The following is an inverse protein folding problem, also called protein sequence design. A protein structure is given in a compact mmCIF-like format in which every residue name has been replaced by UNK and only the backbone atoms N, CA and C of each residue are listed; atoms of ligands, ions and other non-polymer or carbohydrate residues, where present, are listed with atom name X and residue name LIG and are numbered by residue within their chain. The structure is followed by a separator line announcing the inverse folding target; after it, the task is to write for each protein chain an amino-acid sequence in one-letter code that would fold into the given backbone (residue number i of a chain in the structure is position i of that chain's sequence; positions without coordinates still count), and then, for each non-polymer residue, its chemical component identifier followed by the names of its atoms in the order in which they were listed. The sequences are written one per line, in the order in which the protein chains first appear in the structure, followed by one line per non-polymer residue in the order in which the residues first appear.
data_IF_514930977392
#
_entry.id   IF_514930977392
#
_cell.length_a   1.000
_cell.length_b   1.000
_cell.length_c   1.000
_cell.angle_alpha   90.00
_cell.angle_beta   90.00
_cell.angle_gamma   90.00
#
_symmetry.space_group_name_H-M   'P 1'
#
loop_
_entity.id
_entity.type
_entity.pdbx_description
1 polymer ?
#
# COMPACT_ATOMS: atom_id res chain seq x y z
N UNK A 1 16.98 -22.41 -2.70
CA UNK A 1 16.74 -21.58 -1.18
C UNK A 1 15.53 -21.56 -0.77
N UNK A 2 15.42 -21.71 0.46
CA UNK A 2 13.91 -21.86 1.09
C UNK A 2 13.56 -20.12 2.26
N UNK A 3 12.83 -19.53 1.74
CA UNK A 3 12.47 -18.10 2.66
C UNK A 3 11.13 -18.30 3.45
N UNK A 4 11.06 -17.62 4.22
CA UNK A 4 9.46 -17.77 5.28
C UNK A 4 9.29 -16.06 5.24
N UNK A 5 8.05 -15.82 4.89
CA UNK A 5 7.21 -14.80 4.82
C UNK A 5 7.42 -14.12 6.66
N UNK A 6 8.31 -13.44 6.52
CA UNK A 6 7.58 -12.74 8.04
C UNK A 6 6.42 -12.39 8.59
N UNK A 7 5.58 -12.10 7.69
CA UNK A 7 3.49 -12.18 8.15
C UNK A 7 3.02 -13.23 7.96
N UNK A 8 3.23 -14.10 7.38
CA UNK A 8 2.57 -15.23 7.08
C UNK A 8 2.62 -16.50 7.09
N UNK A 9 4.55 -16.58 7.78
CA UNK A 9 4.97 -17.66 7.21
C UNK A 9 5.02 -18.58 6.62
N UNK A 10 4.38 -18.57 5.62
CA UNK A 10 4.48 -19.09 4.42
C UNK A 10 5.84 -19.40 4.42
N UNK A 11 6.55 -20.97 4.03
CA UNK A 11 7.96 -21.58 3.30
C UNK A 11 7.52 -21.43 2.15
N UNK A 12 8.47 -20.96 1.28
CA UNK A 12 8.52 -20.94 -0.05
C UNK A 12 10.14 -20.74 -0.51
N UNK A 13 10.10 -22.04 -1.59
CA UNK A 13 11.36 -22.20 -2.39
C UNK A 13 11.34 -20.28 -3.35
N UNK A 14 12.67 -20.22 -3.03
CA UNK A 14 12.82 -18.58 -3.95
C UNK A 14 12.45 -18.74 -5.34
N UNK A 15 12.63 -19.88 -6.27
CA UNK A 15 12.22 -20.31 -7.25
C UNK A 15 10.57 -20.48 -7.24
N UNK A 16 9.42 -20.70 -6.32
CA UNK A 16 8.77 -20.48 -6.12
C UNK A 16 8.03 -18.94 -6.30
N UNK A 17 8.76 -18.43 -5.32
CA UNK A 17 8.62 -16.84 -5.32
C UNK A 17 8.87 -16.34 -6.49
N UNK A 18 9.60 -16.67 -7.34
CA UNK A 18 9.96 -16.44 -9.06
C UNK A 18 8.97 -16.61 -10.28
N UNK A 19 8.16 -17.81 -9.88
CA UNK A 19 7.40 -18.61 -10.77
C UNK A 19 5.90 -18.21 -10.42
N UNK A 20 5.67 -17.53 -9.25
CA UNK A 20 3.96 -17.15 -9.35
C UNK A 20 3.80 -15.86 -9.97
N UNK A 21 3.31 -16.37 -11.13
CA UNK A 21 2.77 -14.98 -11.62
C UNK A 21 1.47 -14.49 -11.99
N UNK A 22 0.59 -15.92 -11.52
CA UNK A 22 -0.49 -15.35 -11.12
C UNK A 22 -1.02 -14.39 -9.63
N UNK A 23 -0.24 -14.85 -8.68
CA UNK A 23 0.25 -13.77 -7.41
C UNK A 23 0.39 -12.88 -8.15
N UNK A 24 1.20 -12.42 -8.73
CA UNK A 24 1.50 -11.21 -9.16
C UNK A 24 0.82 -10.22 -10.01
N UNK A 25 -0.27 -10.84 -10.79
CA UNK A 25 -1.98 -10.57 -11.74
C UNK A 25 -2.64 -9.83 -10.42
N UNK A 26 -2.80 -10.77 -9.49
CA UNK A 26 -3.62 -10.44 -8.38
C UNK A 26 -3.26 -9.44 -7.18
N UNK A 27 -1.74 -9.33 -6.88
CA UNK A 27 -1.24 -8.60 -6.37
C UNK A 27 -1.00 -7.30 -7.25
N UNK A 28 -0.69 -7.22 -8.87
CA UNK A 28 -0.69 -6.39 -9.41
C UNK A 28 -2.02 -5.13 -9.67
N UNK A 29 -3.30 -5.84 -8.76
CA UNK A 29 -4.39 -4.83 -8.91
C UNK A 29 -4.23 -4.27 -7.27
N UNK A 30 -3.47 -4.79 -6.24
CA UNK A 30 -3.17 -4.35 -5.12
C UNK A 30 -1.91 -3.21 -5.62
N UNK A 31 -0.87 -3.55 -6.67
CA UNK A 31 0.39 -2.57 -6.71
C UNK A 31 -0.07 -1.76 -7.54
N UNK A 32 -1.26 -1.57 -8.44
CA UNK A 32 -1.94 -0.51 -8.96
C UNK A 32 -2.70 0.53 -8.11
N UNK A 33 -2.72 0.39 -6.68
CA UNK A 33 -2.78 1.20 -5.55
C UNK A 33 -1.19 1.54 -5.10
N UNK A 34 -0.01 1.18 -5.84
CA UNK A 34 1.49 1.03 -5.50
C UNK A 34 1.70 2.73 -4.34
N UNK A 35 2.10 1.73 -2.90
CA UNK A 35 2.32 2.74 -2.21
C UNK A 35 2.47 2.30 -0.88
N UNK A 36 2.54 3.23 0.40
CA UNK A 36 2.40 2.58 1.84
C UNK A 36 0.87 1.98 1.98
N UNK A 37 0.23 2.18 1.00
CA UNK A 37 -1.31 1.88 1.28
C UNK A 37 -1.77 0.39 1.09
N UNK A 38 -0.91 -0.42 -0.59
CA UNK A 38 -0.43 -1.84 -0.61
C UNK A 38 -0.02 -2.36 0.55
N UNK A 39 1.43 -2.17 1.59
CA UNK A 39 1.95 -2.99 2.44
C UNK A 39 1.37 -2.67 3.53
N UNK A 40 0.74 -1.70 4.12
CA UNK A 40 -0.46 -1.56 5.34
C UNK A 40 -1.56 -2.94 4.86
N UNK A 41 -2.31 -2.93 3.81
CA UNK A 41 -3.29 -3.80 3.31
C UNK A 41 -2.93 -5.53 3.26
N UNK A 42 -1.39 -5.45 3.08
CA UNK A 42 -0.86 -6.98 2.88
C UNK A 42 -0.26 -7.86 4.86
N UNK A 43 -0.24 -6.52 5.35
CA UNK A 43 0.28 -6.36 7.00
C UNK A 43 -1.36 -6.80 7.50
N UNK A 44 -2.25 -5.67 7.15
CA UNK A 44 -3.48 -5.84 7.63
C UNK A 44 -4.00 -7.67 7.42
N UNK A 45 -3.98 -8.05 6.00
CA UNK A 45 -4.51 -9.62 5.72
C UNK A 45 -3.46 -10.72 6.89
N UNK A 46 -2.57 -10.19 7.65
CA UNK A 46 -1.97 -10.93 8.22
C UNK A 46 -2.72 -11.15 9.55
N UNK A 47 -3.64 -9.97 9.83
CA UNK A 47 -4.60 -10.66 11.01
C UNK A 47 -5.41 -11.95 11.11
N UNK A 48 -6.15 -12.24 9.33
CA UNK A 48 -6.58 -13.57 9.27
C UNK A 48 -5.79 -14.41 8.91
N UNK A 49 -5.04 -15.07 9.60
CA UNK A 49 -4.09 -16.24 9.72
C UNK A 49 -4.18 -16.79 11.03
N UNK A 50 -4.78 -18.08 10.87
CA UNK A 50 -4.78 -18.77 12.54
C UNK A 50 -3.29 -19.61 12.88
N UNK A 51 -2.92 -19.92 13.95
CA UNK A 51 -1.84 -19.97 14.68
C UNK A 51 -1.35 -21.32 13.89
N UNK A 52 -2.27 -21.93 13.49
CA UNK A 52 -1.93 -23.69 13.22
C UNK A 52 -2.06 -23.82 11.88
N UNK A 53 -2.05 -22.92 10.98
CA UNK A 53 -2.19 -22.94 9.19
C UNK A 53 -2.19 -21.46 8.38
N UNK A 54 -1.04 -22.03 7.45
CA UNK A 54 -1.13 -20.84 6.83
C UNK A 54 -2.44 -20.00 6.20
N UNK A 55 -1.93 -18.72 5.76
CA UNK A 55 -3.63 -18.11 4.73
C UNK A 55 -3.45 -18.11 3.17
N UNK A 56 -3.97 -19.43 2.58
CA UNK A 56 -4.57 -19.74 1.54
C UNK A 56 -4.48 -18.47 0.63
N UNK A 57 -3.70 -18.77 -0.26
CA UNK A 57 -4.36 -17.26 -2.05
C UNK A 57 -5.54 -17.40 -1.88
N UNK A 58 -6.43 -18.74 -1.95
CA UNK A 58 -8.16 -18.28 -2.75
C UNK A 58 -8.63 -17.38 -1.09
N UNK A 59 -8.34 -17.65 0.30
CA UNK A 59 -8.74 -16.91 1.11
C UNK A 59 -7.58 -15.26 1.25
N UNK A 60 -6.75 -15.05 0.96
CA UNK A 60 -6.38 -14.18 0.23
C UNK A 60 -7.27 -12.83 -0.49
N UNK A 61 -7.37 -13.55 -1.75
CA UNK A 61 -8.24 -13.29 -2.34
C UNK A 61 -9.57 -12.95 -2.75
N UNK A 62 -10.36 -13.39 -1.56
CA UNK A 62 -11.44 -13.16 -0.86
C UNK A 62 -11.58 -12.09 -0.16
N UNK A 63 -10.32 -12.28 1.07
CA UNK A 63 -10.40 -10.98 1.97
C UNK A 63 -10.31 -9.35 1.20
N UNK A 64 -9.25 -9.67 0.42
CA UNK A 64 -9.01 -8.24 -0.61
C UNK A 64 -10.67 -7.49 -2.03
N UNK A 65 -11.32 -8.77 -2.35
CA UNK A 65 -12.78 -8.35 -2.66
C UNK A 65 -13.66 -8.32 -2.13
N UNK A 66 -13.64 -8.23 -1.05
CA UNK A 66 -14.69 -7.77 0.21
C UNK A 66 -14.01 -6.51 0.63
N UNK A 67 -12.49 -6.02 0.64
CA UNK A 67 -12.60 -4.45 0.90
C UNK A 67 -12.66 -3.17 -0.90
N UNK A 68 -12.22 -4.54 -1.65
CA UNK A 68 -11.97 -3.94 -2.89
C UNK A 68 -13.31 -2.34 -3.41
N UNK A 69 -14.30 -2.77 -3.35
CA UNK A 69 -15.52 -1.88 -3.58
C UNK A 69 -15.11 -0.60 -2.89
N UNK A 70 -14.98 -0.93 -1.61
CA UNK A 70 -15.12 0.41 -0.78
C UNK A 70 -13.88 1.39 -0.87
N UNK A 71 -12.96 0.56 -1.42
CA UNK A 71 -11.44 1.48 -1.43
C UNK A 71 -11.94 1.66 -2.59
N UNK A 72 -12.17 1.72 -3.97
CA UNK A 72 -12.67 2.50 -4.96
C UNK A 72 -13.44 3.19 -4.65
N UNK A 73 -14.69 3.08 -4.39
CA UNK A 73 -15.30 4.45 -4.11
C UNK A 73 -14.84 4.82 -3.13
N UNK A 74 -13.90 4.89 -2.35
CA UNK A 74 -13.31 5.73 -1.57
C UNK A 74 -14.46 6.66 0.11
N UNK A 75 -15.01 5.27 -0.31
CA UNK A 75 -16.09 5.51 1.59
C UNK A 75 -16.62 3.79 2.08
N UNK A 76 -16.88 4.14 3.21
CA UNK A 76 -17.69 2.72 3.81
C UNK A 76 -18.85 2.94 4.41
N UNK A 77 -19.45 2.09 4.50
CA UNK A 77 -20.89 2.30 5.01
C UNK A 77 -20.63 1.12 6.47
N UNK A 78 -21.10 2.09 7.56
CA UNK A 78 -21.33 1.38 9.31
C UNK A 78 -22.58 1.83 9.43
N UNK A 79 -23.27 1.25 9.77
CA UNK A 79 -24.75 1.53 10.91
C UNK A 79 -25.63 2.24 10.20
N UNK A 80 -25.55 1.96 8.67
CA UNK A 80 -26.57 2.79 8.33
C UNK A 80 -26.24 4.29 7.66
N UNK A 81 -24.75 4.72 7.88
CA UNK A 81 -24.05 5.74 7.99
C UNK A 81 -23.10 5.77 6.77
N UNK A 82 -22.61 6.46 5.87
CA UNK A 82 -21.50 6.73 4.73
C UNK A 82 -20.74 7.29 5.57
N UNK A 83 -19.31 7.54 5.89
CA UNK A 83 -18.12 7.85 5.86
C UNK A 83 -16.89 8.07 4.80
N UNK A 84 -16.81 9.02 4.77
CA UNK A 84 -15.63 9.05 3.60
C UNK A 84 -14.38 8.34 4.55
N UNK A 85 -13.89 7.12 3.23
CA UNK A 85 -12.74 6.63 3.45
C UNK A 85 -11.38 6.88 2.65
N UNK A 86 -11.08 8.01 2.58
CA UNK A 86 -9.54 8.42 1.28
C UNK A 86 -8.81 6.93 1.95
N UNK A 87 -7.17 6.96 0.93
CA UNK A 87 -5.90 6.40 1.27
C UNK A 87 -5.90 6.69 3.26
N UNK A 88 -5.63 7.50 3.14
CA UNK A 88 -5.37 7.60 3.99
C UNK A 88 -5.87 7.72 5.55
N UNK A 89 -7.20 7.42 5.59
CA UNK A 89 -7.92 7.36 5.96
C UNK A 89 -8.00 5.36 6.24
N UNK A 90 -7.61 4.48 5.21
CA UNK A 90 -7.42 3.19 6.01
C UNK A 90 -5.98 2.79 6.06
N UNK A 91 -5.25 3.36 5.51
CA UNK A 91 -3.35 3.43 6.18
C UNK A 91 -3.54 3.57 7.63
N UNK A 92 -4.37 4.51 7.94
CA UNK A 92 -3.83 4.87 9.54
C UNK A 92 -4.86 3.55 10.13
N UNK A 93 -6.06 3.37 9.67
CA UNK A 93 -7.31 2.34 10.59
C UNK A 93 -6.50 1.12 10.74
N UNK A 94 -5.54 0.44 9.72
CA UNK A 94 -4.69 -0.62 9.77
C UNK A 94 -3.50 -0.65 10.43
N UNK A 95 -3.01 0.90 10.81
CA UNK A 95 -1.90 0.78 11.53
C UNK A 95 -2.45 0.66 13.02
N UNK A 96 -3.51 1.61 13.20
CA UNK A 96 -4.88 1.12 14.50
C UNK A 96 -4.48 -0.19 15.10
N UNK A 97 -4.94 -1.16 13.84
CA UNK A 97 -5.48 -2.79 13.92
C UNK A 97 -3.91 -3.68 14.50
N UNK A 98 -2.80 -2.96 13.68
CA UNK A 98 -1.80 -3.67 13.93
C UNK A 98 -1.13 -3.48 15.63
N UNK A 99 -1.78 -2.49 15.68
CA UNK A 99 -1.26 -1.55 17.40
C UNK A 99 -1.69 -2.32 18.21
N UNK A 100 -3.22 -2.57 17.69
CA UNK A 100 -4.45 -3.13 19.08
C UNK A 100 -3.92 -4.66 18.94
N UNK A 101 -3.44 -5.23 18.10
CA UNK A 101 -2.95 -6.25 17.84
C UNK A 101 -1.40 -6.80 18.51
N UNK A 102 -0.58 -5.72 18.85
CA UNK A 102 0.60 -6.15 19.07
C UNK A 102 0.43 -5.76 20.86
N UNK A 103 -0.48 -4.94 21.39
CA UNK A 103 -1.15 -4.50 22.81
C UNK A 103 -1.45 -5.70 23.30
N UNK A 104 -1.94 -6.47 22.42
CA UNK A 104 -2.95 -7.65 22.99
C UNK A 104 -4.56 -7.11 22.74
N UNK A 105 -4.96 -6.48 22.78
CA UNK A 105 -6.33 -5.53 22.45
C UNK A 105 -7.47 -6.33 21.39
N UNK A 106 -6.34 -7.20 20.28
CA UNK A 106 -7.20 -7.30 19.46
C UNK A 106 -6.76 -9.07 19.11
N UNK A 107 -7.81 -9.52 19.14
CA UNK A 107 -7.83 -11.07 19.08
C UNK A 107 -7.59 -11.17 17.95
N UNK A 108 -6.97 -12.50 17.19
CA UNK A 108 -6.54 -13.02 16.35
C UNK A 108 -7.02 -14.25 16.17
N UNK A 109 -6.97 -14.95 14.82
CA UNK A 109 -7.75 -14.31 13.40
C UNK A 109 -8.70 -13.72 13.46
N UNK A 110 -9.05 -12.89 12.86
CA UNK A 110 -9.65 -11.95 12.41
C UNK A 110 -10.68 -12.84 11.83
N UNK A 111 -12.54 -12.08 11.86
CA UNK A 111 -13.43 -12.97 11.45
C UNK A 111 -14.16 -12.03 10.27
N UNK A 112 -13.81 -11.20 10.25
CA UNK A 112 -14.11 -10.04 9.18
C UNK A 112 -13.72 -8.27 9.74
N UNK A 113 -14.47 -7.81 8.66
CA UNK A 113 -13.60 -6.07 8.75
C UNK A 113 -14.55 -5.39 9.58
N UNK A 114 -15.10 -5.65 10.07
CA UNK A 114 -16.31 -5.05 10.95
C UNK A 114 -15.32 -4.17 12.06
N UNK A 115 -13.96 -4.40 12.61
CA UNK A 115 -13.49 -3.85 13.63
C UNK A 115 -12.64 -3.11 12.86
N UNK A 116 -12.31 -2.76 11.57
CA UNK A 116 -11.34 -2.05 10.80
C UNK A 116 -12.45 -1.11 10.77
N UNK A 117 -13.44 -1.16 10.14
CA UNK A 117 -14.62 -0.15 9.92
C UNK A 117 -14.87 0.35 10.90
N UNK A 118 -15.32 0.07 12.26
CA UNK A 118 -15.31 0.56 13.05
C UNK A 118 -14.21 1.57 13.36
N UNK A 119 -13.31 1.55 13.54
CA UNK A 119 -12.12 2.37 13.86
C UNK A 119 -12.08 3.59 12.89
N UNK A 120 -12.23 3.37 11.27
CA UNK A 120 -12.59 3.57 10.17
C UNK A 120 -13.59 4.97 10.68
N UNK A 121 -14.48 4.81 11.17
CA UNK A 121 -15.79 5.98 11.55
C UNK A 121 -15.06 7.04 12.51
N UNK A 122 -13.90 6.49 13.35
CA UNK A 122 -13.52 7.63 14.52
C UNK A 122 -11.99 8.38 13.33
N UNK A 123 -11.78 8.18 12.21
CA UNK A 123 -10.96 8.98 11.16
C UNK A 123 -11.10 10.20 11.24
N UNK A 124 -10.34 11.13 12.12
CA UNK A 124 -10.60 12.96 12.05
C UNK A 124 -9.46 13.11 10.53
N UNK A 125 -9.71 13.08 9.79
CA UNK A 125 -8.47 13.99 8.47
C UNK A 125 -7.97 15.34 9.45
N UNK A 126 -6.59 14.79 10.11
CA UNK A 126 -5.35 15.81 10.47
C UNK A 126 -5.46 16.69 8.87
N UNK A 127 -5.17 18.15 9.35
CA UNK A 127 -4.46 19.14 8.52
C UNK A 127 -3.40 19.34 7.88
N UNK A 128 -2.74 17.94 8.45
CA UNK A 128 -1.44 17.73 9.03
C UNK A 128 -0.80 16.93 7.37
N UNK A 129 0.08 17.71 6.85
CA UNK A 129 0.97 17.34 5.72
C UNK A 129 0.48 16.54 4.48
N UNK A 130 0.00 17.01 3.09
CA UNK A 130 -0.32 16.47 2.03
C UNK A 130 1.20 15.53 2.01
N UNK A 131 1.17 14.17 2.57
CA UNK A 131 2.13 13.49 1.75
C UNK A 131 2.32 13.47 1.10
N UNK A 132 2.62 14.77 -0.13
CA UNK A 132 3.11 13.91 -1.29
C UNK A 132 3.37 12.95 -1.96
N UNK A 133 2.70 12.24 -2.41
CA UNK A 133 2.74 11.23 -3.16
C UNK A 133 3.77 11.49 -4.17
N UNK A 134 5.47 11.43 -3.85
CA UNK A 134 6.12 11.79 -4.97
C UNK A 134 6.36 10.31 -5.74
N UNK A 135 5.60 10.74 -6.84
CA UNK A 135 5.90 9.77 -7.98
C UNK A 135 7.48 9.85 -7.92
N UNK A 136 8.06 8.51 -7.48
CA UNK A 136 9.10 8.17 -8.01
C UNK A 136 9.44 8.25 -9.39
N UNK A 137 9.52 8.68 -9.96
CA UNK A 137 9.61 8.84 -11.96
C UNK A 137 10.75 8.66 -12.11
N UNK A 138 11.65 8.17 -12.00
CA UNK A 138 13.27 7.90 -12.29
C UNK A 138 13.61 9.26 -12.89
N UNK A 139 14.04 9.84 -12.06
CA UNK A 139 14.90 11.28 -12.50
C UNK A 139 16.15 10.58 -13.38
N UNK A 140 15.60 10.84 -14.76
CA UNK A 140 16.75 10.57 -15.84
C UNK A 140 17.95 11.54 -15.39
N UNK A 141 19.37 11.44 -15.34
CA UNK A 141 20.24 12.26 -15.12
C UNK A 141 20.11 13.16 -16.24
N UNK A 142 19.61 14.98 -15.50
CA UNK A 142 19.91 16.02 -16.66
C UNK A 142 21.50 15.47 -16.74
N UNK A 143 21.61 15.51 -18.46
CA UNK A 143 23.01 15.52 -19.21
C UNK A 143 23.16 17.11 -18.39
N UNK A 144 24.27 17.59 -18.06
CA UNK A 144 24.81 19.37 -18.23
C UNK A 144 24.86 19.22 -20.02
N UNK A 145 24.54 20.32 -19.77
CA UNK A 145 24.29 21.22 -20.95
C UNK A 145 26.15 21.34 -21.98
N UNK A 146 25.62 20.83 -23.15
CA UNK A 146 27.31 20.92 -23.89
C UNK A 146 27.91 22.33 -24.00
N UNK A 147 29.49 22.18 -23.09
CA UNK A 147 30.27 23.38 -23.37
C UNK A 147 29.82 23.80 -24.52
N UNK A 148 29.84 23.69 -25.91
CA UNK A 148 29.61 24.46 -27.26
C UNK A 148 28.35 25.33 -27.06
N UNK A 149 27.08 24.92 -25.78
CA UNK A 149 26.34 25.37 -25.98
C UNK A 149 25.82 26.49 -25.35
N UNK A 150 27.08 26.77 -24.40
CA UNK A 150 27.09 27.75 -23.29
C UNK A 150 28.17 28.87 -24.00
N UNK A 151 29.12 28.25 -25.13
CA UNK A 151 30.13 29.37 -25.58
C UNK A 151 29.70 29.65 -26.47
N UNK A 152 28.63 29.72 -27.59
CA UNK A 152 27.33 30.19 -28.66
C UNK A 152 26.78 31.32 -28.00
N UNK A 153 26.20 30.93 -27.06
CA UNK A 153 25.06 32.27 -26.09
C UNK A 153 26.06 33.17 -25.32
N UNK A 154 27.34 32.93 -25.03
CA UNK A 154 28.42 34.06 -24.80
C UNK A 154 29.30 35.08 -25.78
N UNK A 155 28.48 34.52 -26.98
CA UNK A 155 29.21 34.88 -28.36
C UNK A 155 27.71 36.01 -28.46
N UNK A 156 26.65 35.62 -28.76
CA UNK A 156 25.74 36.07 -28.93
C UNK A 156 25.60 37.64 -27.77
N UNK A 157 25.60 37.32 -26.43
CA UNK A 157 25.71 38.54 -25.56
C UNK A 157 27.08 39.94 -25.75
N UNK A 158 27.92 39.15 -26.77
CA UNK A 158 28.97 40.11 -26.76
C UNK A 158 28.40 41.13 -28.28
N UNK A 159 27.84 40.47 -29.40
CA UNK A 159 27.20 40.59 -30.30
C UNK A 159 26.15 42.11 -30.15
N UNK A 160 25.76 41.99 -29.17
CA UNK A 160 24.65 42.81 -29.16
C UNK A 160 24.29 43.73 -27.72
N UNK A 161 25.96 44.16 -27.31
CA UNK A 161 26.59 45.06 -26.39
C UNK A 161 27.15 46.05 -27.11
#
# INVERSE_FOLDING_TARGET
MRTRCPNCGTTLSLDALIAHDGAREALGVAFKLSGPLGNALIRYLGLFRPESRELTMDRVAKLLAELLPDLQAQRIERGGQVFEAPPACWAWAIEQALAAREAGRLVTPLKGHGWLYQVMTQYQPQASTAVTFREDAPRLPVRPASQTTAAMAALEQRLNG
#
